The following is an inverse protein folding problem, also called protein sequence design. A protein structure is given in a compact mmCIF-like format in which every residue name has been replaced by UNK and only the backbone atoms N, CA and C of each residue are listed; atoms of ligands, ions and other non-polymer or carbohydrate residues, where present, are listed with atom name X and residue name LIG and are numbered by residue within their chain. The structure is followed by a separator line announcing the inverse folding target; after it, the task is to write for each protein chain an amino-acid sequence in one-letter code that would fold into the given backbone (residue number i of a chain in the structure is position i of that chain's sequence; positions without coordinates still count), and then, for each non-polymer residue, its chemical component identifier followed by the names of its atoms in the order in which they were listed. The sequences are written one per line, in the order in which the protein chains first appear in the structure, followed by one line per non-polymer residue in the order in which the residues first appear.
data_IF_026579939877
#
_entry.id   IF_026579939877
#
_cell.length_a   1.000
_cell.length_b   1.000
_cell.length_c   1.000
_cell.angle_alpha   90.00
_cell.angle_beta   90.00
_cell.angle_gamma   90.00
#
_symmetry.space_group_name_H-M   'P 1'
#
loop_
_entity.id
_entity.type
_entity.pdbx_description
1 polymer ?
#
# COMPACT_ATOMS: atom_id res chain seq x y z
N UNK A 1 13.16 17.84 5.77
CA UNK A 1 12.83 17.70 5.92
C UNK A 1 12.90 17.86 5.32
N UNK A 2 12.86 17.46 5.75
CA UNK A 2 13.27 17.55 5.71
C UNK A 2 12.78 17.29 4.97
N UNK A 3 12.85 17.66 5.51
CA UNK A 3 13.01 17.46 5.31
C UNK A 3 12.90 17.16 4.48
N UNK A 4 13.17 17.21 4.61
CA UNK A 4 13.09 16.55 4.45
C UNK A 4 13.21 15.77 4.26
N UNK A 5 13.30 16.11 3.52
CA UNK A 5 13.32 15.05 3.61
C UNK A 5 14.23 14.66 4.29
N UNK A 6 15.21 14.75 4.35
CA UNK A 6 15.18 13.51 5.95
C UNK A 6 13.55 13.57 6.38
N UNK A 7 13.51 13.05 7.14
CA UNK A 7 11.85 12.56 7.52
C UNK A 7 11.08 12.51 6.13
N UNK A 8 11.47 12.37 5.31
CA UNK A 8 10.80 12.19 4.24
C UNK A 8 10.43 10.60 3.55
N UNK A 9 11.14 9.68 5.10
CA UNK A 9 11.11 8.30 4.50
C UNK A 9 10.16 7.93 4.49
N UNK A 10 9.25 7.20 3.50
CA UNK A 10 8.26 5.91 3.86
C UNK A 10 8.70 4.88 4.34
N UNK A 11 7.67 4.84 5.11
CA UNK A 11 7.38 3.68 5.94
C UNK A 11 7.03 1.88 4.74
N UNK A 12 7.94 0.80 5.09
CA UNK A 12 7.82 -0.40 3.98
C UNK A 12 7.06 -0.83 4.72
N UNK A 13 5.79 -1.83 3.59
CA UNK A 13 4.99 -2.68 4.52
C UNK A 13 5.31 -4.29 3.22
N UNK A 14 4.89 -4.68 3.67
CA UNK A 14 4.65 -6.04 2.90
C UNK A 14 2.89 -6.49 2.41
N UNK A 15 3.21 -6.25 1.04
CA UNK A 15 1.76 -6.69 0.54
C UNK A 15 2.63 -7.59 -0.53
N UNK A 16 1.19 -7.81 -1.74
CA UNK A 16 1.22 -8.82 -2.99
C UNK A 16 1.34 -8.14 -4.39
N UNK A 17 1.36 -8.44 -5.24
CA UNK A 17 0.97 -7.87 -7.28
C UNK A 17 -0.47 -7.49 -6.87
N UNK A 18 -0.40 -6.77 -7.68
CA UNK A 18 -1.95 -5.67 -7.59
C UNK A 18 -2.69 -6.94 -8.40
N UNK A 19 -4.17 -6.76 -8.06
CA UNK A 19 -5.19 -7.88 -8.84
C UNK A 19 -6.19 -6.42 -8.90
N UNK A 20 -7.17 -7.23 -10.08
CA UNK A 20 -8.26 -6.21 -10.55
C UNK A 20 -9.51 -6.99 -9.16
N UNK A 21 -9.45 -7.79 -8.48
CA UNK A 21 -10.69 -8.26 -7.31
C UNK A 21 -10.10 -8.46 -6.01
N UNK A 22 -10.98 -8.20 -5.09
CA UNK A 22 -10.66 -8.68 -4.11
C UNK A 22 -10.21 -10.06 -3.57
N UNK A 23 -11.05 -10.53 -4.49
CA UNK A 23 -11.34 -12.15 -4.16
C UNK A 23 -9.59 -12.57 -4.88
N UNK A 24 -9.45 -11.56 -5.69
CA UNK A 24 -8.14 -12.70 -6.18
C UNK A 24 -6.97 -12.34 -4.98
N UNK A 25 -7.26 -11.19 -4.71
CA UNK A 25 -5.84 -10.81 -3.77
C UNK A 25 -6.20 -11.37 -2.53
N UNK A 26 -7.36 -11.60 -2.00
CA UNK A 26 -7.31 -12.19 -0.31
C UNK A 26 -6.56 -13.77 -0.87
N UNK A 27 -5.48 -14.17 0.14
CA UNK A 27 -4.96 -15.52 -0.11
C UNK A 27 -3.81 -15.46 -1.02
N UNK A 28 -3.03 -14.41 -1.36
CA UNK A 28 -2.06 -14.05 -2.19
C UNK A 28 -1.19 -13.85 -0.75
N UNK A 29 0.25 -14.30 -1.01
CA UNK A 29 1.32 -14.20 0.11
C UNK A 29 1.88 -12.91 -0.02
N UNK A 30 2.21 -12.39 1.07
CA UNK A 30 2.56 -10.46 0.97
C UNK A 30 4.14 -10.23 0.59
N UNK A 31 4.76 -11.03 -0.84
CA UNK A 31 5.99 -11.17 -1.17
C UNK A 31 6.56 -10.10 -1.80
N UNK A 32 5.94 -8.77 -1.76
CA UNK A 32 6.39 -7.88 -2.33
C UNK A 32 6.67 -6.45 -1.45
N UNK A 33 7.22 -5.50 -1.20
CA UNK A 33 7.42 -4.73 -0.70
C UNK A 33 6.94 -3.00 -1.16
N UNK A 34 6.42 -2.37 -0.27
CA UNK A 34 5.74 -1.02 -0.79
C UNK A 34 5.79 -0.46 0.27
N UNK A 35 5.67 0.99 0.53
CA UNK A 35 5.53 1.97 1.02
C UNK A 35 4.71 3.14 0.76
N UNK A 36 4.43 3.65 2.24
CA UNK A 36 3.23 4.16 2.61
C UNK A 36 3.69 5.65 3.61
N UNK A 37 3.07 6.81 3.24
CA UNK A 37 2.88 8.42 3.85
C UNK A 37 2.68 7.79 5.21
N UNK A 38 1.73 7.15 6.13
CA UNK A 38 1.19 6.97 7.24
C UNK A 38 2.05 6.39 8.21
N UNK A 39 1.81 6.69 9.56
CA UNK A 39 2.42 6.27 10.20
C UNK A 39 2.68 4.98 11.26
N UNK A 40 1.52 4.14 11.17
CA UNK A 40 1.39 2.62 10.85
C UNK A 40 2.57 2.11 10.08
N UNK A 41 2.72 0.57 10.70
CA UNK A 41 4.00 -0.36 10.21
C UNK A 41 2.53 -0.90 8.70
N UNK A 42 1.09 -0.54 8.85
CA UNK A 42 0.57 -0.85 7.56
C UNK A 42 -0.07 0.43 6.82
N UNK A 43 -0.43 0.78 5.97
CA UNK A 43 -1.14 1.29 5.39
C UNK A 43 -2.71 1.36 5.49
N UNK A 44 -3.62 2.78 5.96
CA UNK A 44 -4.77 2.87 6.52
C UNK A 44 -5.65 3.52 5.36
N UNK A 45 -6.87 3.78 5.53
CA UNK A 45 -7.57 4.48 4.52
C UNK A 45 -6.76 5.98 4.52
N UNK A 46 -6.80 6.50 3.49
CA UNK A 46 -6.52 7.83 3.04
C UNK A 46 -4.35 7.84 3.50
N UNK A 47 -4.30 7.16 3.17
CA UNK A 47 -2.70 6.63 3.06
C UNK A 47 -2.24 6.55 1.47
N UNK A 48 -1.77 7.42 0.87
CA UNK A 48 -1.03 7.54 -0.22
C UNK A 48 0.58 5.98 0.21
N UNK A 49 0.19 5.84 -1.08
CA UNK A 49 1.30 4.10 -1.22
C UNK A 49 2.17 4.30 -2.28
N UNK A 50 3.13 4.03 -2.72
CA UNK A 50 4.40 4.18 -2.90
C UNK A 50 5.13 2.28 -3.43
N UNK A 51 5.43 2.78 -4.60
CA UNK A 51 6.35 1.32 -4.91
C UNK A 51 7.80 1.74 -4.75
N UNK A 52 7.95 3.03 -4.58
CA UNK A 52 9.58 3.45 -3.77
C UNK A 52 9.76 3.94 -2.79
N UNK A 53 10.75 4.01 -2.32
CA UNK A 53 11.04 4.64 -0.97
C UNK A 53 10.90 5.94 -0.90
N UNK A 54 10.86 6.27 -1.97
CA UNK A 54 11.26 8.06 -1.91
C UNK A 54 10.00 8.52 -2.52
N UNK A 55 8.49 8.01 -2.65
CA UNK A 55 7.81 8.50 -2.84
C UNK A 55 7.40 9.14 -4.10
N UNK A 56 7.71 8.84 -5.11
CA UNK A 56 8.15 9.64 -6.45
C UNK A 56 7.23 8.61 -7.63
N UNK A 57 6.93 7.42 -7.45
CA UNK A 57 6.07 6.38 -7.76
C UNK A 57 5.19 5.65 -7.20
N UNK A 58 3.75 6.41 -7.14
CA UNK A 58 2.31 5.85 -6.48
C UNK A 58 2.39 4.14 -7.03
N UNK A 59 1.80 3.60 -6.56
CA UNK A 59 1.29 2.54 -6.62
C UNK A 59 -0.07 2.28 -8.19
N UNK A 60 0.02 1.42 -8.92
CA UNK A 60 -1.16 1.48 -9.13
C UNK A 60 -2.58 1.08 -8.70
N UNK A 61 -3.81 1.49 -9.41
CA UNK A 61 -4.93 1.24 -8.73
C UNK A 61 -5.56 -0.53 -8.97
N UNK A 62 -5.93 -0.83 -8.05
CA UNK A 62 -6.27 -2.19 -8.10
C UNK A 62 -6.18 -3.00 -6.40
N UNK A 63 -6.58 -3.81 -6.18
CA UNK A 63 -6.45 -4.78 -4.49
C UNK A 63 -5.43 -5.09 -4.71
N UNK A 64 -4.86 -5.03 -3.32
CA UNK A 64 -3.24 -5.97 -2.83
C UNK A 64 -3.64 -6.62 -1.24
N UNK A 65 -2.88 -7.43 -1.01
CA UNK A 65 -3.16 -8.17 -0.15
C UNK A 65 -2.35 -7.57 0.80
N UNK A 66 -2.76 -7.80 2.26
CA UNK A 66 -2.09 -6.71 3.10
C UNK A 66 -1.99 -7.75 4.26
N UNK A 67 -2.93 -8.75 4.39
CA UNK A 67 -2.33 -10.12 5.41
C UNK A 67 -3.36 -11.19 4.69
N UNK A 68 -3.57 -12.28 5.49
CA UNK A 68 -3.91 -13.73 5.18
C UNK A 68 -5.65 -12.98 5.12
N UNK A 69 -6.01 -11.92 6.11
CA UNK A 69 -7.45 -11.93 6.13
C UNK A 69 -7.95 -10.58 5.90
N UNK A 70 -6.83 -9.78 4.82
CA UNK A 70 -6.89 -8.44 4.55
C UNK A 70 -6.57 -8.12 3.65
N UNK A 71 -7.09 -6.68 2.61
CA UNK A 71 -6.98 -6.70 1.31
C UNK A 71 -7.42 -5.05 1.13
N UNK A 72 -6.26 -4.20 0.57
CA UNK A 72 -6.75 -2.69 0.84
C UNK A 72 -7.07 -2.68 -1.11
N UNK A 73 -7.76 -1.50 -0.93
CA UNK A 73 -8.25 -1.01 -2.72
C UNK A 73 -7.21 0.19 -2.52
N UNK A 74 -6.75 0.37 -4.01
CA UNK A 74 -5.95 1.64 -4.32
C UNK A 74 -6.67 2.03 -5.30
N UNK A 75 -6.69 3.43 -4.74
CA UNK A 75 -7.35 4.31 -6.53
C UNK A 75 -6.57 4.74 -7.56
N UNK A 76 -6.77 5.53 -8.13
CA UNK A 76 -6.38 5.92 -9.31
C UNK A 76 -5.73 7.05 -8.92
N UNK A 77 -5.52 7.27 -7.42
CA UNK A 77 -4.64 8.68 -7.41
C UNK A 77 -3.38 8.22 -6.73
N UNK A 78 -3.46 6.67 -6.36
CA UNK A 78 -2.22 5.89 -5.29
C UNK A 78 -2.85 6.09 -3.73
N UNK A 79 -4.11 6.25 -3.61
CA UNK A 79 -4.05 6.43 -2.46
C UNK A 79 -5.04 4.97 -2.03
N UNK A 80 -5.19 4.68 -0.57
CA UNK A 80 -5.86 3.84 0.06
C UNK A 80 -7.24 4.04 0.23
N UNK A 81 -8.33 3.56 -0.55
CA UNK A 81 -9.41 4.43 -0.92
C UNK A 81 -10.01 3.16 0.29
N UNK A 82 -10.48 2.04 0.41
CA UNK A 82 -10.57 1.31 1.24
C UNK A 82 -9.95 0.04 2.06
N UNK A 83 -10.32 -0.24 3.37
CA UNK A 83 -9.35 -1.22 3.74
C UNK A 83 -10.78 -2.60 4.06
N UNK A 84 -10.39 -3.92 3.50
CA UNK A 84 -11.48 -4.56 3.46
C UNK A 84 -10.81 -6.43 4.12
N UNK A 85 -11.76 -6.75 4.34
CA UNK A 85 -11.64 -8.28 5.03
C UNK A 85 -12.00 -9.00 3.97
N UNK A 86 -10.95 -10.09 4.18
CA UNK A 86 -11.23 -11.58 3.15
C UNK A 86 -12.21 -11.96 3.67
#
# INVERSE_FOLDING_TARGET
SDICCTGCTYSSYSSSIMKSLRSEACGLAQDQTYYHNGTGTTPVVNNFVYSNNTGTTLLAAGYYSLSATSVIYVNSSGMVENLLTC
#
